data_IF_095788869700
#
_entry.id   IF_095788869700
#
_cell.length_a   1.000
_cell.length_b   1.000
_cell.length_c   1.000
_cell.angle_alpha   90.00
_cell.angle_beta   90.00
_cell.angle_gamma   90.00
#
_symmetry.space_group_name_H-M   'P 1'
#
loop_
_entity.id
_entity.type
_entity.pdbx_description
1 polymer ?
#
# COMPACT_ATOMS: atom_id res chain seq x y z
N UNK A 1 9.92 12.21 -18.44
CA UNK A 1 9.24 12.31 -17.88
C UNK A 1 8.38 11.93 -18.66
N UNK A 2 8.33 11.94 -18.65
CA UNK A 2 7.82 12.03 -18.37
C UNK A 2 6.56 11.83 -18.08
N UNK A 3 7.07 11.93 -17.88
CA UNK A 3 6.21 11.53 -17.40
C UNK A 3 5.24 11.96 -17.11
N UNK A 4 5.60 12.28 -16.97
CA UNK A 4 4.97 12.51 -16.06
C UNK A 4 3.98 12.29 -16.08
N UNK A 5 3.89 13.12 -16.44
CA UNK A 5 3.40 13.19 -16.26
C UNK A 5 2.14 12.27 -16.36
N UNK A 6 2.75 12.30 -16.28
CA UNK A 6 2.04 11.78 -15.95
C UNK A 6 1.76 11.70 -15.35
N UNK A 7 1.91 11.74 -15.11
CA UNK A 7 1.28 11.28 -13.90
C UNK A 7 0.68 11.78 -13.76
N UNK A 8 0.43 12.23 -13.60
CA UNK A 8 0.27 12.59 -12.81
C UNK A 8 -0.55 13.04 -12.26
N UNK A 9 -0.89 12.97 -12.58
CA UNK A 9 -1.61 12.95 -11.89
C UNK A 9 -2.24 12.91 -11.06
N UNK A 10 -1.77 12.85 -10.75
CA UNK A 10 -2.40 13.00 -9.87
C UNK A 10 -2.05 13.25 -8.96
N UNK A 11 -1.69 13.21 -9.25
CA UNK A 11 -0.95 13.15 -8.52
C UNK A 11 -0.77 13.46 -8.16
N UNK A 12 -0.52 14.11 -8.14
CA UNK A 12 -0.22 14.80 -7.49
C UNK A 12 -0.20 14.66 -6.71
N UNK A 13 -0.46 14.01 -6.71
CA UNK A 13 -0.81 13.93 -6.28
C UNK A 13 0.30 13.85 -5.08
N UNK A 14 0.71 13.23 -4.90
CA UNK A 14 1.85 12.94 -3.94
C UNK A 14 2.88 13.32 -4.10
N UNK A 15 2.74 13.09 -6.01
CA UNK A 15 4.51 13.08 -6.78
C UNK A 15 5.44 11.81 -5.99
N UNK A 16 4.95 11.09 -5.19
CA UNK A 16 6.03 9.94 -4.95
C UNK A 16 5.78 8.51 -6.10
N UNK A 17 6.56 7.40 -5.94
CA UNK A 17 6.90 6.41 -6.89
C UNK A 17 6.34 5.09 -6.86
N UNK A 18 5.20 5.46 -5.35
CA UNK A 18 4.26 4.49 -4.71
C UNK A 18 3.43 4.14 -5.80
N UNK A 19 3.27 2.56 -5.87
CA UNK A 19 1.60 2.20 -6.42
C UNK A 19 0.59 2.94 -5.48
N UNK A 20 -0.34 2.92 -5.69
CA UNK A 20 -1.67 3.66 -4.99
C UNK A 20 -2.65 2.52 -5.06
N UNK A 21 -3.25 2.49 -3.77
CA UNK A 21 -4.91 1.65 -3.68
C UNK A 21 -5.52 1.97 -2.34
N UNK A 22 -6.03 1.19 -1.87
CA UNK A 22 -6.94 1.08 -0.47
C UNK A 22 -7.04 -0.13 -0.07
N UNK A 23 -6.70 -0.05 1.15
CA UNK A 23 -6.86 -1.37 2.26
C UNK A 23 -8.66 -1.77 2.15
N UNK A 24 -8.49 -2.78 1.43
CA UNK A 24 -10.01 -3.40 1.20
C UNK A 24 -10.00 -4.48 2.61
N UNK A 25 -9.26 -5.21 3.02
CA UNK A 25 -9.77 -5.87 4.04
C UNK A 25 -8.90 -6.57 5.15
N UNK A 26 -8.96 -6.60 6.89
CA UNK A 26 -7.80 -6.81 7.52
C UNK A 26 -8.36 -7.42 8.00
N UNK A 27 -7.55 -9.04 8.41
CA UNK A 27 -7.57 -9.80 9.49
C UNK A 27 -6.78 -9.51 10.30
N UNK A 28 -7.27 -8.98 11.07
CA UNK A 28 -6.29 -8.68 12.38
C UNK A 28 -5.70 -9.42 13.14
N UNK A 29 -6.62 -11.08 13.61
CA UNK A 29 -6.19 -12.37 14.14
C UNK A 29 -5.15 -12.62 13.51
N UNK A 30 -4.71 -12.30 12.24
CA UNK A 30 -3.84 -12.98 11.44
C UNK A 30 -2.47 -12.44 11.05
N UNK A 31 -2.79 -10.75 11.42
CA UNK A 31 -2.29 -9.50 11.21
C UNK A 31 -1.37 -9.96 9.09
N UNK A 32 -2.74 -10.06 8.67
CA UNK A 32 -2.88 -10.05 7.38
C UNK A 32 -3.65 -9.18 6.44
N UNK A 33 -3.84 -8.56 5.19
CA UNK A 33 -5.00 -8.25 4.53
C UNK A 33 -4.66 -7.87 3.42
N UNK A 34 -5.41 -7.38 2.34
CA UNK A 34 -5.51 -7.05 1.09
C UNK A 34 -5.64 -5.55 0.76
N UNK A 35 -4.65 -4.88 -0.48
CA UNK A 35 -4.73 -3.78 -0.70
C UNK A 35 -6.01 -4.29 -2.28
N UNK A 36 -6.65 -2.95 -2.44
CA UNK A 36 -6.99 -3.26 -3.88
C UNK A 36 -6.57 -1.91 -4.96
N UNK A 37 -5.96 -2.53 -5.27
CA UNK A 37 -4.71 -1.20 -6.31
C UNK A 37 -5.83 -0.78 -6.86
N UNK A 38 -5.09 0.51 -7.35
CA UNK A 38 -6.03 1.94 -8.98
C UNK A 38 -6.52 1.17 -10.11
N UNK A 39 -5.24 -0.35 -9.95
CA UNK A 39 -5.65 -1.01 -11.49
C UNK A 39 -6.36 -2.08 -11.41
N UNK A 40 -7.37 -2.57 -10.19
CA UNK A 40 -8.41 -3.06 -9.84
C UNK A 40 -7.64 -4.86 -8.90
N UNK A 41 -6.57 -4.72 -8.99
CA UNK A 41 -5.88 -6.14 -8.54
C UNK A 41 -6.01 -5.79 -6.45
N UNK A 42 -6.28 -7.52 -6.35
CA UNK A 42 -6.07 -7.62 -4.81
C UNK A 42 -4.39 -8.02 -5.08
N UNK A 43 -4.14 -7.48 -3.83
CA UNK A 43 -2.76 -7.53 -3.50
C UNK A 43 -2.20 -7.93 -1.98
N UNK A 44 -2.09 -9.37 -1.48
CA UNK A 44 -2.06 -9.09 -0.28
C UNK A 44 -0.55 -8.84 0.76
N UNK A 45 -1.00 -8.27 1.78
CA UNK A 45 0.06 -8.47 2.65
C UNK A 45 0.22 -9.50 4.20
N UNK A 46 1.22 -9.59 4.39
CA UNK A 46 1.39 -9.80 6.03
C UNK A 46 2.28 -8.73 6.56
N UNK A 47 1.65 -8.51 8.06
CA UNK A 47 2.19 -7.20 8.46
C UNK A 47 3.75 -7.64 8.84
N UNK A 48 4.33 -8.27 9.31
CA UNK A 48 5.28 -8.65 9.74
C UNK A 48 6.31 -8.89 8.37
N UNK A 49 6.23 -8.73 7.43
CA UNK A 49 6.54 -8.62 6.25
C UNK A 49 6.42 -7.02 5.44
N UNK A 50 6.16 -6.64 6.19
CA UNK A 50 5.74 -4.58 5.77
C UNK A 50 6.61 -4.20 6.39
N UNK A 51 6.64 -2.80 5.89
CA UNK A 51 7.39 -1.14 6.62
C UNK A 51 5.99 -0.72 5.86
N UNK A 52 6.18 0.05 7.20
CA UNK A 52 4.69 1.23 6.86
C UNK A 52 5.55 2.75 7.15
N UNK A 53 5.33 3.12 6.09
CA UNK A 53 5.97 4.84 6.57
C UNK A 53 4.88 5.44 6.67
N UNK A 54 4.92 6.74 6.99
CA UNK A 54 4.49 8.02 7.73
C UNK A 54 4.22 7.87 9.27
N UNK A 55 4.43 6.99 9.62
CA UNK A 55 3.77 6.50 10.98
C UNK A 55 5.11 6.69 12.32
N UNK A 56 4.59 6.76 13.50
CA UNK A 56 5.76 6.84 14.44
C UNK A 56 6.67 5.70 14.55
N UNK A 57 5.68 4.69 14.46
CA UNK A 57 6.11 3.11 14.57
C UNK A 57 5.71 2.18 13.84
N UNK A 58 6.48 1.16 14.01
CA UNK A 58 5.46 -0.02 12.83
C UNK A 58 4.28 -0.95 14.25
N UNK A 59 3.27 -0.19 13.69
CA UNK A 59 1.92 -1.15 14.31
C UNK A 59 0.85 -1.34 13.63
N UNK A 60 0.71 -2.43 12.94
CA UNK A 60 -0.96 -3.25 12.25
C UNK A 60 -1.74 -2.32 12.57
N UNK A 61 -1.99 -1.30 14.53
CA UNK A 61 -3.40 -0.95 14.00
C UNK A 61 -3.35 0.96 13.56
N UNK A 62 -2.31 1.07 12.83
CA UNK A 62 -2.24 2.66 11.96
C UNK A 62 -3.10 2.01 10.69
N UNK A 63 -3.63 0.52 10.33
CA UNK A 63 -3.88 0.31 9.27
C UNK A 63 -5.33 0.56 9.53
N UNK A 64 -6.37 0.62 8.56
CA UNK A 64 -7.62 0.69 8.40
C UNK A 64 -8.37 -0.10 7.14
N UNK A 65 -9.38 -0.53 7.37
CA UNK A 65 -9.76 -0.85 5.72
C UNK A 65 -10.95 0.57 5.39
N UNK A 66 -10.74 0.37 3.46
CA UNK A 66 -11.05 2.03 3.36
C UNK A 66 -10.17 3.02 3.30
N UNK A 67 -8.79 2.66 3.72
CA UNK A 67 -7.93 3.46 3.75
C UNK A 67 -7.08 3.97 2.60
N UNK A 68 -6.67 4.50 1.67
CA UNK A 68 -6.34 5.28 0.75
C UNK A 68 -4.66 5.19 1.24
N UNK A 69 -3.67 4.54 0.50
CA UNK A 69 -2.56 4.02 0.68
C UNK A 69 -1.48 4.38 -0.57
N UNK A 70 -0.18 4.35 -0.42
CA UNK A 70 1.47 4.09 -1.05
C UNK A 70 1.63 2.76 -0.77
N UNK A 71 2.22 1.71 -1.40
CA UNK A 71 2.54 0.34 -1.87
C UNK A 71 3.74 0.27 -2.16
N UNK A 72 4.44 -1.32 -2.39
CA UNK A 72 5.40 -1.37 -3.01
C UNK A 72 5.06 -2.82 -3.00
N UNK A 73 5.68 -3.77 -3.85
CA UNK A 73 5.59 -5.11 -3.86
C UNK A 73 6.52 -5.58 -4.31
N UNK A 74 7.13 -6.71 -3.94
CA UNK A 74 8.11 -7.78 -4.30
C UNK A 74 7.31 -9.19 -4.83
N UNK A 75 8.46 -9.68 -5.88
CA UNK A 75 7.44 -11.27 -6.17
C UNK A 75 8.43 -11.85 -5.43
N UNK A 76 7.46 -12.81 -5.34
CA UNK A 76 7.72 -13.92 -4.23
C UNK A 76 7.76 -15.50 -5.08
N UNK A 77 8.10 -16.61 -4.92
CA UNK A 77 7.46 -17.62 -4.95
C UNK A 77 6.53 -18.34 -5.40
N UNK A 78 5.71 -17.57 -4.15
CA UNK A 78 4.11 -17.39 -4.42
C UNK A 78 3.35 -16.43 -4.52
N UNK A 79 4.07 -15.34 -5.58
CA UNK A 79 3.26 -14.33 -6.05
C UNK A 79 3.75 -13.00 -6.35
N UNK A 80 3.12 -12.08 -6.50
CA UNK A 80 2.89 -10.96 -5.59
C UNK A 80 3.02 -10.55 -4.11
N UNK A 81 3.93 -10.10 -3.42
CA UNK A 81 3.77 -9.41 -2.14
C UNK A 81 3.84 -8.08 -1.61
N UNK A 82 3.33 -7.24 -0.83
CA UNK A 82 3.33 -6.12 -0.44
C UNK A 82 4.82 -6.13 0.14
N UNK A 83 5.53 -5.17 0.25
CA UNK A 83 6.36 -5.19 0.51
C UNK A 83 6.74 -3.83 2.11
N UNK A 84 5.90 -2.60 1.27
CA UNK A 84 5.68 -1.31 1.90
C UNK A 84 4.10 -0.88 1.68
N UNK A 85 4.05 0.04 2.97
CA UNK A 85 2.83 0.74 2.95
C UNK A 85 3.22 1.83 3.35
N UNK A 86 2.44 2.69 2.16
CA UNK A 86 3.18 4.91 2.80
C UNK A 86 1.55 5.34 2.92
N UNK A 87 1.28 5.38 4.50
CA UNK A 87 -0.40 6.28 4.93
C UNK A 87 0.44 7.38 4.36
N UNK A 88 -0.79 8.48 4.15
CA UNK A 88 -0.52 9.82 3.69
C UNK A 88 -1.11 10.69 5.23
N UNK A 89 -2.21 9.83 6.01
CA UNK A 89 -3.10 10.57 6.95
C UNK A 89 -3.18 9.58 7.94
N UNK A 90 -3.03 9.92 8.93
CA UNK A 90 -3.06 9.28 10.17
C UNK A 90 -4.51 9.48 10.87
#
# INVERSE_FOLDING_TARGET
MERDKALTSGEEQSGDLFYHGVISKIFWRNETGVINSDSGKDIPFAFPFVTLLGVPRQDIRFLREGMRVGFDVNQTPKGLRVSVIKIYEL
#
